data_IF_859913164512
#
_entry.id   IF_859913164512
#
_cell.length_a   1.000
_cell.length_b   1.000
_cell.length_c   1.000
_cell.angle_alpha   90.00
_cell.angle_beta   90.00
_cell.angle_gamma   90.00
#
_symmetry.space_group_name_H-M   'P 1'
#
loop_
_entity.id
_entity.type
_entity.pdbx_description
1 polymer ?
#
# COMPACT_ATOMS: atom_id res chain seq x y z
N UNK A 1 -11.61 -13.45 -33.40
CA UNK A 1 -10.79 -12.58 -33.35
C UNK A 1 -11.34 -11.81 -32.50
N UNK A 2 -12.67 -10.89 -33.08
CA UNK A 2 -13.60 -10.05 -31.92
C UNK A 2 -13.87 -10.32 -30.75
N UNK A 3 -14.15 -11.72 -30.96
CA UNK A 3 -15.16 -12.26 -29.73
C UNK A 3 -14.46 -12.13 -28.30
N UNK A 4 -12.85 -12.32 -28.60
CA UNK A 4 -11.64 -12.55 -27.60
C UNK A 4 -11.51 -11.24 -26.97
N UNK A 5 -11.39 -10.07 -27.92
CA UNK A 5 -11.22 -8.67 -27.49
C UNK A 5 -12.19 -7.77 -26.27
N UNK A 6 -13.41 -8.66 -26.92
CA UNK A 6 -14.73 -8.37 -25.99
C UNK A 6 -14.70 -8.39 -24.56
N UNK A 7 -13.87 -10.45 -24.80
CA UNK A 7 -13.97 -10.63 -23.41
C UNK A 7 -13.00 -9.66 -22.66
N UNK A 8 -12.31 -9.69 -23.12
CA UNK A 8 -10.29 -8.93 -22.71
C UNK A 8 -11.08 -7.06 -21.83
N UNK A 9 -11.98 -6.85 -22.93
CA UNK A 9 -12.59 -5.50 -22.32
C UNK A 9 -13.48 -5.17 -21.26
N UNK A 10 -14.23 -6.61 -21.29
CA UNK A 10 -15.13 -6.45 -20.22
C UNK A 10 -14.58 -7.08 -19.01
N UNK A 11 -13.73 -8.34 -18.95
CA UNK A 11 -12.79 -8.19 -17.69
C UNK A 11 -12.36 -7.29 -17.36
N UNK A 12 -11.38 -6.61 -17.80
CA UNK A 12 -11.01 -4.79 -17.95
C UNK A 12 -11.71 -4.24 -16.39
N UNK A 13 -12.84 -4.00 -17.35
CA UNK A 13 -14.15 -3.24 -16.95
C UNK A 13 -14.64 -4.14 -15.25
N UNK A 14 -14.51 -5.06 -15.32
CA UNK A 14 -14.60 -5.98 -14.15
C UNK A 14 -13.46 -5.09 -12.98
N UNK A 15 -12.15 -4.97 -13.45
CA UNK A 15 -10.93 -4.86 -12.85
C UNK A 15 -11.34 -3.19 -12.23
N UNK A 16 -11.62 -2.32 -13.17
CA UNK A 16 -11.72 -0.86 -13.50
C UNK A 16 -12.63 -0.71 -11.95
N UNK A 17 -14.55 -1.64 -11.72
CA UNK A 17 -15.35 -1.92 -11.17
C UNK A 17 -14.92 -2.18 -9.14
N UNK A 18 -13.90 -3.26 -9.58
CA UNK A 18 -12.92 -3.24 -8.09
C UNK A 18 -12.41 -2.09 -7.61
N UNK A 19 -11.40 -1.53 -8.67
CA UNK A 19 -10.65 -0.18 -8.08
C UNK A 19 -11.59 0.80 -7.53
N UNK A 20 -12.72 0.93 -8.72
CA UNK A 20 -13.33 2.04 -8.03
C UNK A 20 -14.23 1.98 -6.49
N UNK A 21 -14.07 1.11 -6.32
CA UNK A 21 -14.70 0.24 -4.81
C UNK A 21 -13.81 0.23 -3.90
N UNK A 22 -12.57 -0.09 -4.12
CA UNK A 22 -11.50 -0.02 -2.92
C UNK A 22 -11.35 1.62 -2.77
N UNK A 23 -11.35 2.37 -3.82
CA UNK A 23 -11.04 3.90 -3.82
C UNK A 23 -12.40 4.59 -2.65
N UNK A 24 -13.32 4.30 -3.52
CA UNK A 24 -14.40 4.93 -2.53
C UNK A 24 -14.46 4.30 -1.03
N UNK A 25 -13.79 3.03 -0.95
CA UNK A 25 -14.10 2.52 0.45
C UNK A 25 -12.24 3.64 0.95
N UNK A 26 -11.56 3.90 0.75
CA UNK A 26 -10.43 5.04 0.88
C UNK A 26 -11.24 6.09 1.20
N UNK A 27 -11.79 6.74 0.46
CA UNK A 27 -11.74 8.07 0.57
C UNK A 27 -13.33 8.38 1.49
N UNK A 28 -13.82 7.66 2.08
CA UNK A 28 -14.88 7.76 2.60
C UNK A 28 -14.35 7.42 4.57
N UNK A 29 -13.27 6.74 4.48
CA UNK A 29 -12.90 6.71 5.69
C UNK A 29 -13.56 6.04 6.90
N UNK A 30 -14.91 5.95 6.33
CA UNK A 30 -16.06 5.27 7.58
C UNK A 30 -15.77 4.07 8.34
N UNK A 31 -15.51 3.54 9.40
CA UNK A 31 -15.70 2.39 10.18
C UNK A 31 -14.01 1.32 9.99
N UNK A 32 -13.05 2.46 9.78
CA UNK A 32 -11.68 2.04 9.47
C UNK A 32 -11.52 1.13 11.02
N UNK A 33 -11.47 -0.20 10.46
CA UNK A 33 -10.58 -1.23 11.71
C UNK A 33 -9.74 -2.05 10.88
N UNK A 34 -8.86 -2.46 11.56
CA UNK A 34 -7.56 -3.27 11.05
C UNK A 34 -7.81 -4.72 10.42
N UNK A 35 -8.89 -4.88 11.08
CA UNK A 35 -9.62 -6.21 9.90
C UNK A 35 -10.00 -6.22 8.64
N UNK A 36 -10.82 -4.77 8.30
CA UNK A 36 -11.18 -4.27 7.44
C UNK A 36 -10.56 -4.12 6.58
N UNK A 37 -9.41 -3.06 6.89
CA UNK A 37 -8.32 -2.61 5.73
C UNK A 37 -7.43 -3.78 5.41
N UNK A 38 -7.53 -4.78 6.05
CA UNK A 38 -6.64 -6.23 5.69
C UNK A 38 -7.46 -7.10 4.89
N UNK A 39 -9.06 -6.84 4.88
CA UNK A 39 -9.78 -7.69 3.92
C UNK A 39 -9.95 -6.93 2.87
N UNK A 40 -9.72 -5.67 2.46
CA UNK A 40 -9.56 -4.90 1.87
C UNK A 40 -8.54 -4.48 0.92
N UNK A 41 -7.01 -4.86 1.44
CA UNK A 41 -5.56 -5.36 0.70
C UNK A 41 -5.97 -6.98 0.26
N UNK A 42 -6.46 -7.95 0.45
CA UNK A 42 -6.61 -9.33 0.06
C UNK A 42 -7.52 -9.01 -1.11
N UNK A 43 -8.64 -8.37 -1.02
CA UNK A 43 -9.49 -7.85 -2.53
C UNK A 43 -8.63 -7.04 -3.20
N UNK A 44 -7.37 -6.34 -2.95
CA UNK A 44 -6.89 -5.47 -3.88
C UNK A 44 -5.38 -6.46 -4.75
N UNK A 45 -5.30 -7.59 -3.99
CA UNK A 45 -4.24 -8.84 -4.60
C UNK A 45 -5.08 -9.40 -5.10
N UNK A 46 -5.99 -9.74 -5.40
CA UNK A 46 -6.62 -11.22 -5.62
C UNK A 46 -7.20 -10.19 -7.33
N UNK A 47 -7.51 -8.78 -7.30
CA UNK A 47 -7.54 -8.18 -7.85
C UNK A 47 -6.28 -7.51 -9.17
N UNK A 48 -5.10 -7.66 -8.55
CA UNK A 48 -3.93 -7.25 -8.96
C UNK A 48 -3.58 -8.34 -9.64
N UNK A 49 -3.59 -10.05 -9.33
CA UNK A 49 -3.39 -11.27 -9.94
C UNK A 49 -4.52 -10.86 -11.05
N UNK A 50 -5.56 -11.05 -11.42
CA UNK A 50 -6.39 -10.72 -12.29
C UNK A 50 -5.81 -9.63 -13.63
N UNK A 51 -5.40 -8.68 -12.95
CA UNK A 51 -4.67 -7.53 -13.56
C UNK A 51 -3.35 -8.36 -14.77
N UNK A 52 -2.65 -9.26 -13.81
CA UNK A 52 -1.79 -9.50 -14.38
C UNK A 52 -1.69 -10.63 -15.49
N UNK A 53 -2.58 -11.94 -14.85
CA UNK A 53 -3.46 -12.23 -16.34
C UNK A 53 -3.89 -11.76 -17.31
N UNK A 54 -4.41 -10.63 -17.09
CA UNK A 54 -5.33 -9.70 -18.12
C UNK A 54 -4.27 -9.14 -19.50
N UNK A 55 -3.05 -8.22 -18.61
CA UNK A 55 -2.03 -7.85 -18.96
C UNK A 55 -1.33 -8.53 -19.99
N UNK A 56 -1.06 -9.34 -19.89
CA UNK A 56 -0.59 -11.19 -20.30
C UNK A 56 -1.29 -11.33 -21.34
N UNK A 57 -2.77 -11.95 -21.46
CA UNK A 57 -3.24 -12.17 -22.33
C UNK A 57 -3.79 -10.82 -23.62
N UNK A 58 -3.49 -9.55 -23.31
CA UNK A 58 -3.64 -8.54 -23.84
C UNK A 58 -2.39 -8.86 -24.71
N UNK A 59 -1.01 -8.50 -24.07
CA UNK A 59 -0.23 -8.59 -24.96
C UNK A 59 0.39 -9.96 -26.11
N UNK A 60 -0.29 -10.89 -25.72
CA UNK A 60 -0.16 -11.93 -26.62
C UNK A 60 -1.79 -11.89 -27.62
N UNK A 61 -2.51 -10.83 -28.00
CA UNK A 61 -3.79 -10.48 -28.94
C UNK A 61 -3.66 -9.86 -29.69
N UNK A 62 -3.11 -8.47 -29.03
CA UNK A 62 -3.19 -7.25 -29.53
C UNK A 62 -1.89 -6.92 -30.74
N UNK A 63 -2.62 -6.79 -32.08
CA UNK A 63 -1.12 -6.49 -32.60
C UNK A 63 -0.36 -5.44 -32.91
N UNK A 64 1.06 -5.31 -33.04
CA UNK A 64 1.74 -4.23 -32.71
C UNK A 64 1.49 -2.49 -32.72
N UNK A 65 0.34 -2.08 -33.99
CA UNK A 65 -0.17 -1.01 -34.19
C UNK A 65 -1.07 -0.49 -32.90
N UNK A 66 -1.63 -1.23 -31.89
CA UNK A 66 -2.12 -1.06 -31.15
C UNK A 66 -1.42 -1.30 -29.93
N UNK A 67 -0.29 -1.56 -29.98
CA UNK A 67 0.38 -2.25 -28.38
C UNK A 67 0.61 -0.90 -27.52
N UNK A 68 0.88 0.45 -27.73
CA UNK A 68 1.35 1.71 -27.15
C UNK A 68 0.04 1.67 -27.10
N UNK A 69 -1.32 2.01 -27.42
CA UNK A 69 -2.63 2.26 -26.73
C UNK A 69 -2.60 1.32 -25.59
N UNK A 70 -3.15 0.00 -25.95
CA UNK A 70 -3.52 -1.07 -24.91
C UNK A 70 -2.09 -1.08 -23.99
N UNK A 71 -1.13 -0.50 -23.96
CA UNK A 71 0.23 -0.23 -22.85
C UNK A 71 -0.11 0.48 -22.04
N UNK A 72 -0.49 1.89 -22.70
CA UNK A 72 -0.79 3.31 -21.81
C UNK A 72 -1.69 2.94 -20.86
N UNK A 73 -3.13 2.16 -21.43
CA UNK A 73 -4.44 1.86 -20.96
C UNK A 73 -3.90 0.90 -19.42
N UNK A 74 -2.96 0.20 -19.73
CA UNK A 74 -2.78 -0.83 -18.61
C UNK A 74 -2.38 -0.45 -17.86
N UNK A 75 -0.63 0.09 -17.90
CA UNK A 75 -0.26 0.98 -17.11
C UNK A 75 -0.74 1.91 -16.30
N UNK A 76 -1.82 2.93 -16.77
CA UNK A 76 -2.74 3.44 -15.77
C UNK A 76 -3.57 2.53 -14.70
N UNK A 77 -3.54 1.50 -15.09
CA UNK A 77 -4.29 0.77 -14.03
C UNK A 77 -3.36 0.13 -13.36
N UNK A 78 -2.28 -0.19 -13.88
CA UNK A 78 -1.17 -0.92 -12.82
C UNK A 78 -0.91 0.62 -11.86
N UNK A 79 -0.75 1.76 -12.15
CA UNK A 79 -0.55 2.99 -11.59
C UNK A 79 -1.52 2.98 -10.19
N UNK A 80 -2.99 2.80 -10.75
CA UNK A 80 -3.92 2.93 -9.86
C UNK A 80 -3.79 1.94 -8.86
N UNK A 81 -3.60 0.29 -8.81
CA UNK A 81 -3.12 -0.82 -7.99
C UNK A 81 -2.03 -0.17 -6.72
N UNK A 82 -0.92 0.32 -7.48
CA UNK A 82 0.13 0.51 -6.51
C UNK A 82 -0.44 1.93 -5.65
N UNK A 83 -1.26 3.18 -6.15
CA UNK A 83 -1.78 3.87 -5.51
C UNK A 83 -2.44 3.64 -4.54
N UNK A 84 -3.40 2.80 -4.50
CA UNK A 84 -4.72 1.98 -3.85
C UNK A 84 -3.74 1.22 -2.83
N UNK A 85 -2.90 0.53 -3.00
CA UNK A 85 -2.04 -0.63 -1.85
C UNK A 85 -1.44 0.58 -1.16
N UNK A 86 -0.54 1.29 -1.58
CA UNK A 86 -0.28 1.85 -0.40
C UNK A 86 -0.82 2.97 0.49
N UNK A 87 -2.09 3.27 -0.53
CA UNK A 87 -2.64 3.92 0.69
C UNK A 87 -3.52 3.17 1.78
N UNK A 88 -4.26 1.61 1.54
CA UNK A 88 -4.66 0.66 2.53
C UNK A 88 -3.44 0.12 3.77
N UNK A 89 -1.81 0.54 3.15
CA UNK A 89 -0.92 -0.23 3.44
C UNK A 89 -0.48 1.10 4.63
N UNK A 90 -0.88 2.08 4.31
CA UNK A 90 -0.66 3.46 5.46
C UNK A 90 -1.77 3.40 5.85
N UNK A 91 -2.44 3.21 5.32
CA UNK A 91 -3.89 3.18 7.00
C UNK A 91 -3.78 2.28 8.24
N UNK A 92 -3.19 1.03 7.47
CA UNK A 92 -2.83 -0.14 8.09
C UNK A 92 -2.16 0.35 9.25
N UNK A 93 -0.91 0.71 8.79
CA UNK A 93 0.46 1.27 9.83
C UNK A 93 -0.34 2.22 11.27
N UNK A 94 -0.86 2.97 10.76
CA UNK A 94 -1.28 4.09 11.28
C UNK A 94 -2.24 2.98 12.31
N UNK A 95 -3.15 2.97 12.34
CA UNK A 95 -4.21 1.84 13.00
C UNK A 95 -3.15 1.13 14.07
N UNK A 96 -2.03 0.55 13.44
CA UNK A 96 -0.82 -0.35 14.09
C UNK A 96 -0.49 0.63 15.49
N UNK A 97 -0.03 1.74 14.80
CA UNK A 97 0.71 2.80 15.87
C UNK A 97 0.21 3.33 16.69
N UNK A 98 -0.84 3.45 16.43
CA UNK A 98 -2.30 3.87 17.54
C UNK A 98 -2.29 2.93 18.67
N UNK A 99 -2.34 1.66 18.34
CA UNK A 99 -2.87 0.83 19.31
C UNK A 99 -1.56 0.50 19.95
N UNK A 100 -0.65 0.45 19.49
CA UNK A 100 0.74 0.20 20.20
C UNK A 100 0.96 1.84 21.40
N UNK A 101 0.34 2.68 21.47
CA UNK A 101 1.00 3.73 21.80
C UNK A 101 -0.06 3.38 23.06
N UNK A 102 -1.35 3.33 22.79
CA UNK A 102 -2.46 3.04 24.02
C UNK A 102 -2.37 2.26 24.75
N UNK A 103 -1.43 0.71 24.37
CA UNK A 103 -0.72 -0.33 24.68
C UNK A 103 0.22 0.04 26.38
N UNK A 104 1.32 0.80 25.31
CA UNK A 104 2.26 1.45 26.59
C UNK A 104 1.96 2.43 27.21
N UNK A 105 0.52 3.36 27.16
CA UNK A 105 1.01 4.37 27.93
C UNK A 105 0.13 4.31 29.23
N UNK A 106 -0.57 2.86 29.47
CA UNK A 106 -1.65 2.59 30.83
C UNK A 106 -0.26 1.99 31.95
N UNK A 107 0.81 1.85 31.93
CA UNK A 107 1.48 1.41 32.99
C UNK A 107 2.71 1.92 33.02
N UNK A 108 3.39 2.94 31.92
CA UNK A 108 4.80 3.54 32.14
C UNK A 108 4.86 4.76 32.11
N UNK A 109 3.44 5.92 32.86
CA UNK A 109 3.67 7.19 32.21
C UNK A 109 2.95 7.47 34.01
N UNK A 110 3.38 7.21 35.16
CA UNK A 110 3.43 8.03 36.30
C UNK A 110 3.99 8.18 37.28
N UNK A 111 5.51 7.39 37.08
CA UNK A 111 6.34 7.37 38.17
C UNK A 111 7.83 7.65 37.62
N UNK A 112 8.25 7.78 36.46
CA UNK A 112 9.47 8.56 35.52
C UNK A 112 9.64 10.38 34.66
N UNK A 113 8.20 11.19 35.53
CA UNK A 113 8.80 12.36 35.02
C UNK A 113 9.13 13.27 36.22
N UNK A 114 10.39 12.81 37.24
CA UNK A 114 11.14 13.38 38.47
C UNK A 114 12.58 13.35 38.21
N UNK A 115 12.93 12.23 37.25
CA UNK A 115 14.26 12.20 37.46
C UNK A 115 14.90 12.51 35.47
N UNK A 116 14.58 14.10 35.82
CA UNK A 116 15.87 14.24 34.60
C UNK A 116 17.32 13.97 34.81
N UNK A 117 17.90 12.54 35.15
CA UNK A 117 19.52 12.82 35.02
C UNK A 117 20.25 12.71 34.00
N UNK A 118 20.54 14.31 34.37
CA UNK A 118 21.76 14.97 32.90
C UNK A 118 22.63 13.54 32.74
N UNK A 119 22.29 13.11 31.32
CA UNK A 119 23.20 12.15 30.84
C UNK A 119 24.42 12.87 30.36
N UNK A 120 25.36 12.61 31.38
CA UNK A 120 26.64 13.09 31.33
C UNK A 120 27.27 11.95 29.86
N UNK A 121 27.77 12.62 29.01
CA UNK A 121 28.84 11.50 28.00
C UNK A 121 30.45 11.31 28.94
N UNK A 122 30.80 10.46 28.35
CA UNK A 122 32.31 9.98 29.06
C UNK A 122 33.09 10.77 28.45
N UNK A 123 34.05 11.30 29.47
CA UNK A 123 35.08 12.06 28.45
C UNK A 123 36.08 11.19 28.05
N UNK A 124 36.41 11.28 26.64
CA UNK A 124 37.41 10.48 26.27
C UNK A 124 38.85 10.81 25.90
N UNK A 125 39.80 10.72 26.44
CA UNK A 125 41.15 11.36 26.42
C UNK A 125 41.78 10.99 24.93
N UNK A 126 42.14 12.09 25.15
CA UNK A 126 43.09 12.22 23.46
C UNK A 126 44.18 12.01 23.57
N UNK A 127 44.87 11.11 22.22
CA UNK A 127 46.18 10.50 22.26
C UNK A 127 47.21 11.85 22.16
N UNK A 128 48.42 11.61 23.56
CA UNK A 128 49.28 12.47 23.79
C UNK A 128 50.19 12.17 22.43
N UNK A 129 50.59 12.66 21.55
CA UNK A 129 51.56 12.30 20.28
C UNK A 129 52.88 13.48 20.73
N UNK A 130 54.07 12.20 20.94
CA UNK A 130 55.16 12.40 21.83
C UNK A 130 55.89 12.07 19.78
N UNK A 131 56.02 13.07 19.33
CA UNK A 131 57.03 12.90 18.01
C UNK A 131 58.59 11.97 18.08
#
# INVERSE_FOLDING_TARGET
>A
MASHLVVLNRRKGSIRGQLTKLRTFIEKGENLTESTVITQLDILLRTSTRFEELRNEYYRTVSDNDFDQVESKLSKLEDEILKIEVSLKSILHDLKSTSVSNSTNGAIIKETIDKVTSIRLPEIPLPLFNG
#
